data_IF_278978936677
#
_entry.id   IF_278978936677
#
_cell.length_a   1.000
_cell.length_b   1.000
_cell.length_c   1.000
_cell.angle_alpha   90.00
_cell.angle_beta   90.00
_cell.angle_gamma   90.00
#
_symmetry.space_group_name_H-M   'P 1'
#
loop_
_entity.id
_entity.type
_entity.pdbx_description
1 polymer ?
#
# COMPACT_ATOMS: atom_id res chain seq x y z
N UNK A 1 9.57 -7.47 9.42
CA UNK A 1 9.65 -8.59 8.50
C UNK A 1 7.83 -8.52 8.56
N UNK A 2 7.32 -7.50 7.18
CA UNK A 2 6.49 -7.49 6.53
C UNK A 2 6.40 -6.26 5.35
N UNK A 3 7.39 -7.09 4.31
CA UNK A 3 6.71 -6.30 3.22
C UNK A 3 5.40 -6.96 2.34
N UNK A 4 4.29 -6.90 3.12
CA UNK A 4 3.52 -8.00 2.28
C UNK A 4 1.89 -6.64 2.84
N UNK A 5 0.95 -6.35 2.18
CA UNK A 5 0.36 -5.75 1.90
C UNK A 5 -0.98 -6.33 3.12
N UNK A 6 -1.45 -5.48 4.19
CA UNK A 6 -2.49 -5.95 5.16
C UNK A 6 -3.75 -6.09 4.48
N UNK A 7 -4.16 -6.33 2.98
CA UNK A 7 -5.60 -6.40 2.75
C UNK A 7 -5.62 -7.91 1.72
N UNK A 8 -4.42 -7.70 0.91
CA UNK A 8 -4.09 -8.60 -0.48
C UNK A 8 -2.77 -9.69 0.53
N UNK A 9 -2.41 -9.47 1.16
CA UNK A 9 -0.80 -10.09 1.64
C UNK A 9 -0.03 -10.53 0.70
N UNK A 10 -0.15 -9.67 -0.88
CA UNK A 10 0.77 -9.58 -2.02
C UNK A 10 1.88 -8.71 -1.17
N UNK A 11 3.04 -9.06 -1.79
CA UNK A 11 3.94 -7.76 -1.64
C UNK A 11 3.94 -6.38 -2.01
N UNK A 12 4.54 -5.30 -0.97
CA UNK A 12 4.65 -4.33 -1.25
C UNK A 12 5.46 -3.69 -1.99
N UNK A 13 5.27 -3.59 -3.10
CA UNK A 13 6.30 -2.92 -4.31
C UNK A 13 5.87 -1.63 -4.34
N UNK A 14 4.02 -0.99 -4.60
CA UNK A 14 3.56 0.33 -4.20
C UNK A 14 2.89 0.25 -3.24
N UNK A 15 2.92 1.32 -2.26
CA UNK A 15 1.74 1.67 -1.68
C UNK A 15 1.11 2.67 -1.80
N UNK A 16 -0.03 2.89 -0.92
CA UNK A 16 -0.55 4.33 -0.84
C UNK A 16 -1.39 4.70 -0.04
N UNK A 17 -1.39 6.05 0.38
CA UNK A 17 -1.27 6.35 1.67
C UNK A 17 -1.66 7.80 2.19
N UNK A 18 -2.96 8.07 3.05
CA UNK A 18 -3.50 9.12 3.09
C UNK A 18 -2.67 10.16 3.97
N UNK A 19 -3.14 11.31 4.49
CA UNK A 19 -2.13 12.33 5.67
C UNK A 19 -2.09 11.62 7.20
N UNK A 20 -2.35 10.44 6.91
CA UNK A 20 -2.37 9.40 8.55
C UNK A 20 -0.89 8.74 8.26
N UNK A 21 -0.29 8.68 6.84
CA UNK A 21 1.10 8.15 7.08
C UNK A 21 1.17 6.19 6.92
N UNK A 22 -0.38 5.32 7.03
CA UNK A 22 0.00 3.73 6.98
C UNK A 22 0.25 3.74 5.97
N UNK A 23 1.44 3.26 5.77
CA UNK A 23 2.08 2.75 4.42
C UNK A 23 2.09 1.15 4.14
N UNK A 24 0.92 0.04 5.30
CA UNK A 24 1.05 -0.74 5.17
C UNK A 24 -0.13 -1.68 4.11
N UNK A 25 -0.30 -0.92 3.38
CA UNK A 25 -1.94 -1.05 1.78
C UNK A 25 -0.98 -0.67 0.69
N UNK A 26 -1.24 -1.71 -0.14
CA UNK A 26 -0.61 -1.51 -1.52
C UNK A 26 -1.60 -0.83 -2.29
N UNK A 27 -0.98 0.24 -3.00
CA UNK A 27 -1.66 1.00 -4.19
C UNK A 27 -3.04 0.43 -4.66
N UNK A 28 -2.64 -0.67 -4.91
CA UNK A 28 -4.30 -1.49 -5.96
C UNK A 28 -5.11 -1.50 -4.87
N UNK A 29 -4.94 -2.31 -3.66
CA UNK A 29 -6.19 -2.16 -2.59
C UNK A 29 -6.96 -0.85 -2.32
N UNK A 30 -6.16 0.06 -2.49
CA UNK A 30 -6.70 1.27 -1.86
C UNK A 30 -7.24 2.14 -3.14
N UNK A 31 -6.54 1.36 -4.25
CA UNK A 31 -7.56 1.72 -5.56
C UNK A 31 -8.94 1.27 -5.58
N UNK A 32 -8.61 -0.11 -5.28
CA UNK A 32 -10.33 -0.42 -5.40
C UNK A 32 -11.17 -0.22 -4.21
N UNK A 33 -10.68 0.15 -3.03
CA UNK A 33 -11.48 0.92 -1.71
C UNK A 33 -11.91 1.65 -2.43
N UNK A 34 -11.16 2.79 -2.99
CA UNK A 34 -11.66 4.53 -3.65
C UNK A 34 -12.83 4.22 -4.37
N UNK A 35 -12.30 3.40 -5.41
CA UNK A 35 -13.30 3.49 -6.51
C UNK A 35 -14.53 2.50 -6.64
N UNK A 36 -14.46 0.81 -6.39
CA UNK A 36 -15.48 0.31 -6.32
C UNK A 36 -15.85 0.20 -5.21
N UNK A 37 -15.29 0.30 -3.73
CA UNK A 37 -16.19 0.16 -2.52
C UNK A 37 -16.67 1.41 -1.53
N UNK A 38 -16.24 3.01 -3.08
CA UNK A 38 -16.08 4.21 -2.22
C UNK A 38 -16.04 4.84 -1.11
N UNK A 39 -14.96 3.57 -0.50
CA UNK A 39 -14.46 4.06 0.75
C UNK A 39 -13.02 4.69 0.77
N UNK A 40 -13.09 6.00 1.39
CA UNK A 40 -12.11 7.08 1.56
C UNK A 40 -11.60 6.94 2.50
N UNK A 41 -11.56 5.77 3.52
CA UNK A 41 -11.09 5.96 4.65
C UNK A 41 -9.87 5.08 4.79
N UNK A 42 -8.90 5.29 5.24
CA UNK A 42 -7.70 4.30 6.15
C UNK A 42 -7.94 3.09 6.30
N UNK A 43 -8.02 2.16 5.78
CA UNK A 43 -7.70 0.42 6.05
C UNK A 43 -7.49 0.18 8.02
N UNK A 44 -6.55 1.24 7.89
CA UNK A 44 -6.13 1.02 9.52
C UNK A 44 -6.55 1.73 10.75
N UNK A 45 -6.49 2.69 10.44
CA UNK A 45 -6.81 3.57 11.78
C UNK A 45 -8.52 4.32 11.37
N UNK A 46 -9.03 3.83 10.36
CA UNK A 46 -10.41 4.60 9.90
C UNK A 46 -10.44 6.16 9.46
N UNK A 47 -9.11 6.67 10.12
CA UNK A 47 -10.03 8.01 9.11
C UNK A 47 -9.52 8.60 7.71
N UNK A 48 -11.17 9.26 7.26
CA UNK A 48 -11.18 9.78 6.39
C UNK A 48 -10.23 10.43 5.83
N UNK A 49 -9.85 10.28 4.47
CA UNK A 49 -8.56 10.31 3.88
C UNK A 49 -9.24 11.20 2.08
N UNK A 50 -9.01 12.18 2.00
CA UNK A 50 -9.79 12.36 0.51
C UNK A 50 -8.55 12.45 -0.50
N UNK A 51 -7.73 12.59 0.03
CA UNK A 51 -6.38 12.34 -0.95
C UNK A 51 -5.44 11.02 -0.62
N UNK A 52 -4.43 10.32 -1.53
CA UNK A 52 -4.04 9.61 -1.26
C UNK A 52 -2.53 9.94 -1.83
N UNK A 53 -1.78 9.58 -1.11
CA UNK A 53 0.24 9.32 -2.13
C UNK A 53 0.19 8.22 -2.39
N UNK A 54 0.90 8.10 -3.66
CA UNK A 54 1.42 6.78 -4.11
C UNK A 54 2.71 6.44 -4.30
N UNK A 55 3.72 5.84 -3.48
CA UNK A 55 5.65 6.13 -3.84
C UNK A 55 5.42 4.49 -4.02
N UNK A 56 6.24 4.47 -4.53
CA UNK A 56 7.40 3.16 -4.73
C UNK A 56 8.09 3.32 -3.65
N UNK A 57 7.72 1.66 -3.14
CA UNK A 57 8.87 0.93 -2.13
C UNK A 57 10.00 0.74 -3.02
N UNK A 58 11.37 1.45 -2.72
CA UNK A 58 12.63 1.49 -2.77
C UNK A 58 13.11 -0.10 -2.02
N UNK A 59 12.96 -0.84 -1.88
CA UNK A 59 13.78 -2.24 -1.67
C UNK A 59 14.82 -2.16 -2.22
N UNK A 60 15.43 -2.60 -1.47
CA UNK A 60 17.16 -3.34 -1.56
C UNK A 60 17.26 -4.44 -2.76
N UNK A 61 16.52 -4.75 -3.58
CA UNK A 61 16.35 -5.88 -4.71
C UNK A 61 18.01 -5.83 -5.34
N UNK A 62 18.77 -5.41 -4.75
CA UNK A 62 20.16 -5.97 -5.10
C UNK A 62 20.46 -7.41 -4.71
N UNK A 63 19.96 -8.26 -4.15
CA UNK A 63 20.34 -9.64 -3.54
C UNK A 63 19.56 -10.83 -4.17
N UNK A 64 18.34 -10.58 -4.50
CA UNK A 64 17.71 -11.77 -5.28
C UNK A 64 17.34 -12.22 -6.65
N UNK A 65 18.00 -11.09 -7.61
CA UNK A 65 18.11 -11.38 -9.11
C UNK A 65 19.65 -12.09 -9.05
N UNK A 66 19.97 -12.65 -8.33
CA UNK A 66 21.40 -13.19 -8.22
C UNK A 66 20.93 -14.80 -7.91
N UNK A 67 20.38 -15.63 -8.11
CA UNK A 67 20.11 -17.19 -8.02
C UNK A 67 19.27 -17.27 -9.44
N UNK A 68 20.40 -17.91 -10.26
CA UNK A 68 20.22 -18.32 -11.67
C UNK A 68 19.19 -19.74 -11.29
#
# INVERSE_FOLDING_TARGET
MDDSCAVCAERLEWVAYGDCGHREVCSTCVARLRFICEDRRCCICKTECNVVFVTKVMGFDLFSDSFF
#
